data_IF_234091465147
#
_entry.id   IF_234091465147
#
_cell.length_a   1.000
_cell.length_b   1.000
_cell.length_c   1.000
_cell.angle_alpha   90.00
_cell.angle_beta   90.00
_cell.angle_gamma   90.00
#
_symmetry.space_group_name_H-M   'P 1'
#
loop_
_entity.id
_entity.type
_entity.pdbx_description
1 polymer ?
#
# COMPACT_ATOMS: atom_id res chain seq x y z
N UNK A 1 -53.37 -4.23 27.79
CA UNK A 1 -52.06 -4.25 27.08
C UNK A 1 -51.97 -4.88 25.78
N UNK A 2 -52.40 -3.68 24.72
CA UNK A 2 -52.34 -4.26 23.08
C UNK A 2 -51.21 -4.09 22.78
N UNK A 3 -50.39 -5.34 21.76
CA UNK A 3 -49.18 -4.96 21.45
C UNK A 3 -49.58 -4.49 19.53
N UNK A 4 -48.70 -3.07 19.47
CA UNK A 4 -48.51 -2.62 18.34
C UNK A 4 -47.54 -4.09 17.71
N UNK A 5 -48.34 -4.45 16.43
CA UNK A 5 -47.89 -5.21 15.53
C UNK A 5 -47.53 -3.82 14.56
N UNK A 6 -46.24 -4.18 13.99
CA UNK A 6 -44.96 -3.70 12.72
C UNK A 6 -46.06 -4.24 11.64
N UNK A 7 -46.61 -3.32 10.91
CA UNK A 7 -46.59 -3.60 9.52
C UNK A 7 -45.74 -3.57 8.84
N UNK A 8 -44.84 -4.97 7.23
CA UNK A 8 -43.71 -5.00 6.99
C UNK A 8 -44.13 -3.66 5.63
N UNK A 9 -43.12 -2.77 6.13
CA UNK A 9 -42.71 -2.12 4.81
C UNK A 9 -43.32 -2.29 3.07
N UNK A 10 -43.92 -2.66 2.76
CA UNK A 10 -43.45 -2.47 1.12
C UNK A 10 -42.79 -1.48 0.34
N UNK A 11 -41.66 -2.08 -0.34
CA UNK A 11 -41.33 -0.80 -1.50
C UNK A 11 -41.95 0.09 -2.17
N UNK A 12 -42.23 1.43 -1.36
CA UNK A 12 -42.72 2.49 -2.09
C UNK A 12 -41.78 3.16 -3.58
N UNK A 13 -42.16 3.16 -4.49
CA UNK A 13 -42.17 3.96 -5.76
C UNK A 13 -42.56 5.45 -5.15
N UNK A 14 -41.13 5.89 -4.86
CA UNK A 14 -40.86 7.28 -4.75
C UNK A 14 -41.05 8.07 -6.15
N UNK A 15 -41.42 9.05 -6.08
CA UNK A 15 -41.44 10.21 -7.28
C UNK A 15 -40.39 11.17 -6.39
N UNK A 16 -39.47 11.73 -7.56
CA UNK A 16 -38.55 12.65 -7.25
C UNK A 16 -39.85 14.19 -6.73
N UNK A 17 -40.43 14.21 -7.25
CA UNK A 17 -41.68 15.75 -7.16
C UNK A 17 -42.77 15.51 -5.72
N UNK A 18 -42.65 14.44 -4.82
CA UNK A 18 -43.23 14.05 -3.66
C UNK A 18 -42.82 14.97 -2.64
N UNK A 19 -43.78 15.71 -1.93
CA UNK A 19 -43.77 16.58 -1.43
C UNK A 19 -43.17 16.14 0.28
N UNK A 20 -43.36 14.90 0.83
CA UNK A 20 -43.21 14.11 1.20
C UNK A 20 -41.50 13.53 1.43
N UNK A 21 -41.00 14.31 0.41
CA UNK A 21 -39.34 13.78 0.08
C UNK A 21 -38.72 15.31 -0.05
N UNK A 22 -38.22 15.33 1.46
CA UNK A 22 -37.54 16.50 1.51
C UNK A 22 -36.19 17.00 0.70
N UNK A 23 -35.82 17.12 0.25
CA UNK A 23 -34.23 17.53 -0.38
C UNK A 23 -33.13 17.32 0.75
N UNK A 24 -32.45 16.48 0.89
CA UNK A 24 -31.07 16.87 1.85
C UNK A 24 -30.61 18.14 1.45
N UNK A 25 -30.06 19.01 2.14
CA UNK A 25 -29.58 20.27 1.73
C UNK A 25 -28.50 19.98 1.63
N UNK A 26 -27.60 20.05 0.56
CA UNK A 26 -26.52 19.70 -0.52
C UNK A 26 -25.33 20.40 1.16
N UNK A 27 -25.45 20.95 1.80
CA UNK A 27 -24.33 21.16 3.30
C UNK A 27 -24.91 19.97 4.27
N UNK A 28 -25.65 19.36 4.27
CA UNK A 28 -25.79 18.01 5.01
C UNK A 28 -24.76 16.89 4.39
N UNK A 29 -24.50 16.70 2.77
CA UNK A 29 -24.22 16.00 1.86
C UNK A 29 -22.38 16.60 1.82
N UNK A 30 -21.78 18.12 2.05
CA UNK A 30 -20.93 18.07 2.25
C UNK A 30 -20.50 17.95 3.35
N UNK A 31 -21.06 18.16 4.79
CA UNK A 31 -20.37 17.65 5.51
C UNK A 31 -20.52 15.81 6.21
N UNK A 32 -21.05 15.28 5.24
CA UNK A 32 -20.68 13.85 5.36
C UNK A 32 -19.41 13.52 4.02
N UNK A 33 -18.92 14.36 3.00
CA UNK A 33 -17.40 14.33 2.86
C UNK A 33 -16.30 14.74 3.65
N UNK A 34 -16.60 15.32 5.02
CA UNK A 34 -15.25 15.60 5.42
C UNK A 34 -14.11 14.19 5.39
N UNK A 35 -12.79 14.41 4.70
CA UNK A 35 -11.75 13.59 4.79
C UNK A 35 -11.71 13.32 3.05
N UNK A 36 -12.49 13.53 2.32
CA UNK A 36 -11.56 12.85 0.85
C UNK A 36 -10.45 13.54 0.16
N UNK A 37 -10.91 14.94 0.54
CA UNK A 37 -10.01 15.98 -0.30
C UNK A 37 -8.31 16.22 0.41
N UNK A 38 -8.60 15.28 1.75
CA UNK A 38 -7.35 15.84 2.30
C UNK A 38 -6.19 14.08 2.13
N UNK A 39 -6.81 13.23 2.07
CA UNK A 39 -6.41 12.33 1.48
C UNK A 39 -5.93 12.19 0.02
N UNK A 40 -6.39 13.11 -0.66
CA UNK A 40 -5.92 13.33 -2.08
C UNK A 40 -4.75 13.96 -2.18
N UNK A 41 -4.88 15.24 -1.42
CA UNK A 41 -3.91 15.86 -1.13
C UNK A 41 -2.28 15.35 -0.83
N UNK A 42 -3.06 14.34 0.40
CA UNK A 42 -1.44 13.56 1.04
C UNK A 42 -1.12 12.99 0.12
N UNK A 43 -1.54 11.88 -0.56
CA UNK A 43 -1.08 11.35 -2.00
C UNK A 43 -0.36 12.18 -2.81
N UNK A 44 -0.96 13.24 -3.62
CA UNK A 44 -0.49 14.14 -4.31
C UNK A 44 0.78 14.46 -4.04
N UNK A 45 1.24 15.27 -2.71
CA UNK A 45 2.44 15.83 -1.96
C UNK A 45 3.45 14.71 -2.04
N UNK A 46 2.73 13.21 -1.90
CA UNK A 46 3.77 12.30 -1.94
C UNK A 46 4.60 12.00 -3.22
N UNK A 47 3.70 12.44 -4.26
CA UNK A 47 4.20 11.98 -5.93
C UNK A 47 4.85 13.24 -5.66
N UNK A 48 4.81 14.48 -5.25
CA UNK A 48 5.72 15.66 -6.14
C UNK A 48 6.29 15.98 -4.48
N UNK A 49 7.57 15.68 -4.73
CA UNK A 49 8.13 16.69 -3.28
C UNK A 49 8.76 17.91 -4.04
N UNK A 50 8.55 18.65 -3.24
CA UNK A 50 9.31 20.02 -3.03
C UNK A 50 10.63 19.92 -3.38
N UNK A 51 11.32 20.16 -4.15
CA UNK A 51 12.84 20.44 -4.22
C UNK A 51 13.18 21.51 -3.28
N UNK A 52 13.80 21.54 -1.62
CA UNK A 52 14.23 22.93 -1.26
C UNK A 52 15.62 22.26 -0.88
N UNK A 53 16.66 22.98 -1.06
CA UNK A 53 18.10 23.27 -0.92
C UNK A 53 18.89 22.13 -0.58
N UNK A 54 20.35 21.92 0.14
CA UNK A 54 21.34 21.68 0.45
C UNK A 54 20.95 21.26 1.76
N UNK A 55 21.01 19.68 1.26
CA UNK A 55 19.95 18.64 2.27
C UNK A 55 21.19 18.46 3.54
N UNK A 56 21.38 19.58 4.15
CA UNK A 56 22.66 19.08 5.82
C UNK A 56 21.79 17.93 6.44
N UNK A 57 20.73 17.56 6.50
CA UNK A 57 20.41 16.32 7.01
C UNK A 57 20.72 15.45 6.40
N UNK A 58 20.88 15.04 5.18
CA UNK A 58 21.46 13.76 4.06
C UNK A 58 22.87 14.08 4.52
N UNK A 59 23.64 14.75 4.46
CA UNK A 59 25.09 15.08 4.97
C UNK A 59 24.94 14.11 6.07
N UNK A 60 24.40 14.88 7.50
CA UNK A 60 24.73 14.18 9.03
C UNK A 60 24.05 13.33 8.60
N UNK A 61 23.34 12.52 7.82
CA UNK A 61 22.60 10.33 7.67
C UNK A 61 24.31 10.25 7.18
N UNK A 62 24.56 10.89 5.90
CA UNK A 62 25.37 10.21 5.21
C UNK A 62 26.68 9.86 5.84
N UNK A 63 27.31 10.89 6.46
CA UNK A 63 28.61 11.08 7.70
C UNK A 63 28.54 10.02 8.76
N UNK A 64 27.38 10.10 9.23
CA UNK A 64 26.61 9.30 10.57
C UNK A 64 26.54 7.59 9.62
N UNK A 65 26.03 7.41 8.68
CA UNK A 65 25.95 6.16 8.34
C UNK A 65 27.43 5.57 8.11
N UNK A 66 28.69 6.17 7.49
CA UNK A 66 29.79 6.00 6.85
C UNK A 66 30.72 6.08 8.23
N UNK A 67 30.19 6.50 9.11
CA UNK A 67 31.28 6.33 10.45
C UNK A 67 30.68 5.19 11.29
N UNK A 68 29.68 5.14 11.20
CA UNK A 68 28.49 3.35 11.74
C UNK A 68 29.32 2.31 11.08
N UNK A 69 29.47 2.64 9.85
CA UNK A 69 30.03 1.63 9.22
C UNK A 69 31.36 0.72 9.32
N UNK A 70 32.34 2.21 9.89
CA UNK A 70 33.56 2.13 10.18
C UNK A 70 33.42 1.53 11.49
N UNK A 71 32.78 2.00 12.33
CA UNK A 71 32.97 1.60 14.02
C UNK A 71 32.89 0.17 13.64
N UNK A 72 31.38 -0.62 12.98
CA UNK A 72 31.19 -1.58 13.07
C UNK A 72 32.23 -2.97 12.48
N UNK A 73 33.11 -2.67 11.38
CA UNK A 73 34.06 -3.11 10.35
C UNK A 73 35.13 -3.06 11.11
N UNK A 74 35.63 -2.14 12.59
CA UNK A 74 36.83 -2.21 13.21
C UNK A 74 36.29 -3.16 14.26
N UNK A 75 35.09 -2.72 14.52
CA UNK A 75 34.59 -3.73 15.79
C UNK A 75 34.55 -5.49 15.31
N UNK A 76 34.14 -5.60 14.09
CA UNK A 76 33.81 -7.07 13.71
C UNK A 76 35.76 -7.89 13.45
N UNK A 77 36.25 -6.91 12.86
CA UNK A 77 37.69 -7.17 12.78
C UNK A 77 38.25 -7.63 14.13
N UNK A 78 38.20 -6.81 15.25
CA UNK A 78 38.76 -7.18 16.48
C UNK A 78 38.14 -8.37 17.48
N UNK A 79 36.57 -8.66 17.07
CA UNK A 79 36.32 -9.75 17.65
C UNK A 79 36.94 -10.63 17.16
N UNK A 80 36.90 -10.97 15.54
CA UNK A 80 37.32 -12.11 15.22
C UNK A 80 39.03 -12.55 15.08
N UNK A 81 39.71 -11.24 15.68
CA UNK A 81 41.13 -11.26 16.25
C UNK A 81 40.89 -11.77 17.87
N UNK A 82 39.94 -11.43 18.74
CA UNK A 82 39.97 -11.71 19.93
C UNK A 82 39.77 -13.30 19.90
N UNK A 83 38.57 -14.02 18.99
CA UNK A 83 38.40 -15.07 19.18
C UNK A 83 39.12 -16.29 18.41
N UNK A 84 40.17 -15.72 17.65
CA UNK A 84 40.99 -16.19 17.14
C UNK A 84 42.08 -16.54 18.13
N UNK A 85 42.35 -15.41 18.85
CA UNK A 85 43.44 -15.45 20.14
C UNK A 85 43.13 -16.20 21.02
N UNK A 86 41.81 -16.71 21.50
CA UNK A 86 41.38 -17.60 22.49
C UNK A 86 41.19 -19.13 21.98
N UNK A 87 41.12 -19.75 20.71
CA UNK A 87 40.92 -21.23 20.59
C UNK A 87 40.45 -20.79 18.87
N UNK A 88 41.10 -21.50 18.01
CA UNK A 88 41.04 -21.68 16.97
C UNK A 88 40.09 -21.79 15.93
N UNK A 89 39.25 -22.67 16.63
CA UNK A 89 37.67 -22.93 16.28
C UNK A 89 36.88 -22.25 16.28
N UNK A 90 37.13 -21.27 17.78
CA UNK A 90 35.84 -20.13 17.58
C UNK A 90 36.29 -18.66 17.08
N UNK A 91 37.25 -18.66 16.36
CA UNK A 91 37.80 -17.55 15.30
C UNK A 91 36.78 -18.37 13.82
N UNK A 92 36.93 -19.44 13.55
CA UNK A 92 36.36 -19.72 12.27
C UNK A 92 34.43 -20.17 12.50
N UNK A 93 33.74 -20.51 13.45
CA UNK A 93 33.09 -20.34 14.09
C UNK A 93 32.62 -18.64 13.92
N UNK A 94 33.14 -18.00 14.51
CA UNK A 94 32.57 -16.61 14.18
C UNK A 94 32.63 -15.98 12.95
N UNK A 95 34.00 -16.37 11.49
CA UNK A 95 33.39 -16.01 10.11
C UNK A 95 33.06 -16.72 9.97
N UNK A 96 32.24 -18.09 10.25
CA UNK A 96 30.68 -18.57 9.45
C UNK A 96 29.88 -17.62 9.43
N UNK A 97 29.60 -17.34 10.98
CA UNK A 97 28.66 -17.05 11.47
C UNK A 97 28.05 -15.26 10.76
N UNK A 98 29.65 -14.66 10.85
CA UNK A 98 29.51 -13.18 9.55
C UNK A 98 29.09 -13.59 8.55
N UNK A 99 29.77 -14.84 8.01
CA UNK A 99 29.32 -14.51 6.05
C UNK A 99 27.99 -15.00 6.38
N UNK A 100 27.52 -15.94 7.05
CA UNK A 100 25.89 -16.01 6.99
C UNK A 100 25.31 -14.88 6.76
N UNK A 101 25.48 -14.06 7.74
CA UNK A 101 25.01 -13.02 8.17
C UNK A 101 25.31 -12.11 7.23
N UNK A 102 25.95 -12.09 6.47
CA UNK A 102 26.18 -11.09 5.07
C UNK A 102 25.52 -11.74 3.86
N UNK A 103 25.62 -13.39 3.58
CA UNK A 103 24.47 -13.59 2.86
C UNK A 103 23.07 -13.41 3.10
N UNK A 104 22.50 -13.76 4.12
CA UNK A 104 21.38 -13.05 4.35
C UNK A 104 20.98 -12.06 4.41
N UNK A 105 21.61 -10.41 4.44
CA UNK A 105 21.40 -9.27 4.51
C UNK A 105 21.63 -9.49 2.91
N UNK A 106 22.13 -9.63 1.68
CA UNK A 106 22.37 -9.88 0.54
C UNK A 106 21.24 -10.57 0.16
N UNK A 107 20.88 -11.48 0.86
CA UNK A 107 19.21 -12.32 0.14
C UNK A 107 18.29 -11.30 0.28
N UNK A 108 18.25 -10.21 1.39
CA UNK A 108 17.17 -9.70 2.10
C UNK A 108 17.10 -8.57 0.97
N UNK A 109 18.16 -7.86 0.73
CA UNK A 109 18.48 -6.63 -0.33
C UNK A 109 18.11 -7.09 -1.55
N UNK A 110 18.65 -8.03 -1.89
CA UNK A 110 18.21 -8.21 -4.01
C UNK A 110 16.74 -8.74 -3.51
N UNK A 111 15.84 -9.35 -2.57
CA UNK A 111 14.61 -9.69 -2.47
C UNK A 111 14.31 -8.04 -2.36
N UNK A 112 14.39 -7.29 -1.76
CA UNK A 112 13.79 -5.53 -1.80
C UNK A 112 13.64 -5.26 -3.43
N UNK A 113 15.40 -5.50 -4.19
CA UNK A 113 15.97 -4.72 -5.07
C UNK A 113 14.78 -5.06 -6.75
N UNK A 114 14.44 -6.35 -6.74
CA UNK A 114 13.29 -7.14 -7.33
C UNK A 114 11.95 -6.44 -6.92
N UNK A 115 11.66 -6.31 -5.75
CA UNK A 115 10.44 -5.42 -5.36
C UNK A 115 10.32 -4.68 -5.75
N UNK A 116 11.19 -3.68 -6.15
CA UNK A 116 11.57 -2.24 -6.70
C UNK A 116 11.18 -2.18 -7.93
N UNK A 117 11.93 -3.08 -8.74
CA UNK A 117 12.04 -3.31 -10.28
C UNK A 117 10.80 -3.73 -10.52
N UNK A 118 10.23 -4.47 -9.95
CA UNK A 118 8.48 -4.57 -10.29
C UNK A 118 7.12 -3.89 -10.08
N UNK A 119 7.80 -2.55 -8.93
CA UNK A 119 6.35 -1.41 -8.97
C UNK A 119 6.86 -0.93 -10.07
N UNK A 120 8.40 -0.65 -10.65
CA UNK A 120 8.63 -0.09 -11.77
C UNK A 120 7.98 -0.03 -13.29
N UNK A 121 8.19 -1.74 -12.78
CA UNK A 121 7.32 -2.00 -14.17
C UNK A 121 5.71 -1.97 -14.02
N UNK A 122 5.08 -2.28 -12.97
CA UNK A 122 3.82 -2.14 -12.75
C UNK A 122 3.42 -0.68 -13.50
N UNK A 123 4.43 0.57 -12.56
CA UNK A 123 4.17 1.86 -12.94
C UNK A 123 4.53 2.32 -14.47
N UNK A 124 5.08 1.80 -15.07
CA UNK A 124 5.33 1.86 -16.71
C UNK A 124 4.08 1.63 -17.77
N UNK A 125 3.47 0.16 -17.10
CA UNK A 125 2.18 -0.60 -17.62
C UNK A 125 1.17 0.23 -17.21
N UNK A 126 0.81 1.00 -16.19
CA UNK A 126 0.10 1.84 -16.07
C UNK A 126 0.09 2.79 -16.63
N UNK A 127 1.05 4.01 -17.01
CA UNK A 127 0.79 4.91 -18.25
C UNK A 127 1.13 4.49 -19.38
N UNK A 128 1.44 3.06 -19.81
CA UNK A 128 1.04 2.93 -21.03
C UNK A 128 -0.11 2.53 -21.10
N UNK A 129 -1.20 1.77 -20.08
CA UNK A 129 -2.50 1.77 -20.34
C UNK A 129 -3.30 2.90 -20.14
N UNK A 130 -3.04 4.10 -19.88
CA UNK A 130 -3.84 5.25 -19.26
C UNK A 130 -3.41 5.92 -20.78
N UNK A 131 -2.35 5.74 -21.54
CA UNK A 131 -2.04 6.23 -22.74
C UNK A 131 -2.58 5.28 -23.81
N UNK A 132 -3.19 4.33 -23.62
CA UNK A 132 -3.82 3.45 -24.63
C UNK A 132 -5.17 3.88 -24.85
N UNK A 133 -6.24 3.82 -23.56
CA UNK A 133 -7.26 4.31 -23.66
C UNK A 133 -7.17 5.51 -24.22
N UNK A 134 -6.63 6.34 -23.77
CA UNK A 134 -6.43 7.72 -24.33
C UNK A 134 -7.18 7.57 -25.69
N UNK A 135 -5.63 7.08 -26.41
CA UNK A 135 -5.72 6.98 -27.98
C UNK A 135 -6.94 5.68 -28.72
N UNK A 136 -7.26 5.21 -27.83
CA UNK A 136 -8.24 3.89 -28.13
C UNK A 136 -6.88 3.54 -28.97
N UNK A 137 -6.30 2.75 -28.62
CA UNK A 137 -4.86 2.20 -29.18
C UNK A 137 -5.10 0.62 -28.72
N UNK A 138 -6.01 0.05 -29.94
CA UNK A 138 -5.96 -1.84 -29.60
C UNK A 138 -4.89 -2.17 -29.93
N UNK A 139 -3.52 -2.16 -30.06
CA UNK A 139 -2.26 -2.98 -30.12
C UNK A 139 -1.96 -3.12 -29.03
N UNK A 140 -2.13 -1.90 -28.27
CA UNK A 140 -1.12 -1.22 -26.72
C UNK A 140 -2.59 -1.48 -25.93
N UNK A 141 -2.98 -2.06 -25.99
CA UNK A 141 -4.11 -2.38 -25.65
C UNK A 141 -4.30 -3.74 -24.71
N UNK A 142 -4.19 -4.45 -26.04
CA UNK A 142 -4.02 -5.90 -25.74
C UNK A 142 -2.35 -6.20 -24.89
N UNK A 143 -1.62 -5.36 -25.58
CA UNK A 143 -0.18 -5.45 -24.87
C UNK A 143 -0.18 -5.72 -23.29
N UNK A 144 -0.44 -4.34 -22.69
CA UNK A 144 -1.33 -4.16 -21.72
C UNK A 144 -1.59 -4.83 -20.66
N UNK A 145 -2.96 -5.72 -21.52
CA UNK A 145 -3.84 -6.86 -21.02
C UNK A 145 -2.89 -7.91 -20.56
N UNK A 146 -2.22 -8.50 -21.83
CA UNK A 146 -1.18 -9.50 -21.74
C UNK A 146 -0.32 -9.67 -20.93
N UNK A 147 0.24 -8.26 -20.47
CA UNK A 147 1.56 -7.65 -19.39
C UNK A 147 1.08 -8.03 -17.96
N UNK A 148 -0.51 -7.54 -17.87
CA UNK A 148 -1.57 -7.52 -16.77
C UNK A 148 -1.59 -9.20 -16.42
N UNK A 149 -1.71 -9.90 -17.13
CA UNK A 149 -2.12 -11.68 -17.01
C UNK A 149 -1.10 -12.34 -16.91
N UNK A 150 0.20 -12.10 -17.41
CA UNK A 150 1.79 -12.47 -17.05
C UNK A 150 2.02 -12.13 -15.61
N UNK A 151 1.54 -10.32 -15.52
CA UNK A 151 1.80 -10.73 -13.75
C UNK A 151 1.50 -10.87 -12.38
N UNK A 152 0.29 -11.79 -12.77
CA UNK A 152 -0.89 -12.42 -12.25
C UNK A 152 -0.74 -13.95 -12.51
N UNK A 153 0.63 -14.69 -13.41
CA UNK A 153 0.28 -15.93 -13.87
C UNK A 153 0.61 -16.45 -12.76
N UNK A 154 1.32 -16.78 -12.27
CA UNK A 154 1.96 -17.40 -11.19
C UNK A 154 0.70 -17.74 -9.82
N UNK A 155 -0.37 -17.26 -10.08
CA UNK A 155 -1.46 -16.81 -8.78
C UNK A 155 -2.65 -17.58 -9.13
N UNK A 156 -2.70 -18.83 -8.02
CA UNK A 156 -4.22 -19.52 -8.19
C UNK A 156 -5.79 -19.17 -8.12
N UNK A 157 -5.75 -18.15 -7.37
CA UNK A 157 -6.83 -17.54 -7.32
C UNK A 157 -7.53 -16.48 -8.01
N UNK A 158 -6.59 -16.00 -9.18
CA UNK A 158 -6.58 -15.28 -9.99
C UNK A 158 -7.05 -15.75 -11.93
N UNK A 159 -6.92 -17.95 -11.33
CA UNK A 159 -7.08 -18.43 -12.54
C UNK A 159 -7.86 -18.29 -13.70
N UNK A 160 -9.85 -18.08 -12.68
CA UNK A 160 -10.62 -18.16 -13.20
C UNK A 160 -10.82 -16.37 -14.21
N UNK A 161 -10.24 -15.84 -13.21
CA UNK A 161 -10.93 -14.15 -13.88
C UNK A 161 -10.10 -13.99 -14.96
N UNK A 162 -8.63 -14.37 -15.41
CA UNK A 162 -7.55 -14.70 -16.48
C UNK A 162 -7.65 -15.35 -17.91
N UNK A 163 -8.57 -16.38 -17.38
CA UNK A 163 -9.14 -17.26 -18.52
C UNK A 163 -10.10 -16.18 -19.07
N UNK A 164 -10.94 -15.81 -18.56
CA UNK A 164 -11.98 -15.09 -18.60
C UNK A 164 -11.74 -13.84 -19.63
N UNK A 165 -11.00 -13.52 -19.16
CA UNK A 165 -10.04 -12.33 -19.87
C UNK A 165 -9.32 -12.44 -20.84
N UNK A 166 -9.06 -13.79 -20.84
CA UNK A 166 -7.86 -14.48 -21.83
C UNK A 166 -8.85 -14.55 -22.84
N UNK A 167 -10.12 -14.64 -23.01
CA UNK A 167 -10.97 -14.95 -24.30
C UNK A 167 -11.56 -14.38 -24.74
N UNK A 168 -11.99 -13.02 -24.08
CA UNK A 168 -12.19 -12.14 -24.49
C UNK A 168 -11.50 -10.58 -25.18
N UNK A 169 -9.80 -11.43 -25.24
CA UNK A 169 -9.14 -10.13 -25.76
C UNK A 169 -9.17 -10.32 -27.26
N UNK A 170 -9.68 -11.45 -28.11
CA UNK A 170 -10.20 -11.50 -29.52
C UNK A 170 -11.66 -11.50 -29.97
N UNK A 171 -12.37 -10.78 -28.74
CA UNK A 171 -13.90 -10.69 -29.47
C UNK A 171 -14.17 -9.40 -29.02
N UNK A 172 -12.89 -8.40 -28.31
CA UNK A 172 -13.43 -6.92 -28.37
C UNK A 172 -12.20 -6.16 -29.49
N UNK A 173 -12.98 -5.21 -29.93
CA UNK A 173 -11.94 -4.04 -31.08
C UNK A 173 -11.67 -3.16 -30.13
N UNK A 174 -12.79 -2.41 -29.57
CA UNK A 174 -11.84 -0.83 -28.63
C UNK A 174 -11.14 -1.28 -27.64
N UNK A 175 -10.01 -0.71 -27.89
CA UNK A 175 -8.78 -0.49 -27.12
C UNK A 175 -9.15 -0.38 -25.65
N UNK A 176 -10.22 0.77 -25.43
CA UNK A 176 -10.40 1.43 -24.09
C UNK A 176 -11.21 0.38 -23.59
N UNK A 177 -12.48 -0.01 -24.15
CA UNK A 177 -13.58 -1.37 -23.67
C UNK A 177 -12.64 -2.71 -23.31
N UNK A 178 -11.56 -2.89 -23.72
CA UNK A 178 -10.80 -3.99 -23.88
C UNK A 178 -9.88 -3.63 -22.24
N UNK A 179 -9.36 -2.37 -22.10
CA UNK A 179 -9.18 -1.88 -20.60
C UNK A 179 -9.66 -2.37 -19.49
N UNK A 180 -11.18 -1.44 -19.63
CA UNK A 180 -12.37 -1.16 -18.54
C UNK A 180 -12.79 -3.12 -18.04
N UNK A 181 -13.15 -3.74 -19.19
CA UNK A 181 -13.32 -5.09 -18.85
C UNK A 181 -12.23 -6.27 -18.41
N UNK A 182 -10.90 -6.04 -18.35
CA UNK A 182 -9.95 -6.52 -17.85
C UNK A 182 -9.54 -6.37 -16.82
N UNK A 183 -9.77 -4.45 -16.45
CA UNK A 183 -9.70 -4.22 -15.11
C UNK A 183 -10.72 -4.78 -14.00
N UNK A 184 -12.32 -4.60 -14.72
CA UNK A 184 -13.18 -4.98 -14.07
C UNK A 184 -13.40 -6.81 -13.38
N UNK A 185 -12.80 -7.47 -14.74
CA UNK A 185 -12.61 -8.82 -14.39
C UNK A 185 -11.92 -9.84 -13.72
N UNK A 186 -11.17 -8.66 -13.80
CA UNK A 186 -9.37 -9.16 -13.00
C UNK A 186 -9.59 -8.58 -11.82
N UNK A 187 -9.84 -7.27 -11.09
CA UNK A 187 -9.28 -7.13 -9.92
C UNK A 187 -10.81 -6.60 -9.44
N UNK A 188 -11.95 -7.40 -9.39
CA UNK A 188 -13.35 -6.93 -8.97
C UNK A 188 -13.27 -7.80 -7.31
N UNK A 189 -12.64 -8.98 -7.88
CA UNK A 189 -12.55 -9.87 -6.23
C UNK A 189 -11.66 -9.39 -5.59
N UNK A 190 -10.30 -8.73 -6.17
CA UNK A 190 -9.39 -8.38 -5.14
C UNK A 190 -9.79 -6.98 -4.44
N UNK A 191 -10.67 -6.52 -5.31
CA UNK A 191 -10.93 -4.90 -4.84
C UNK A 191 -11.98 -5.21 -3.21
N UNK A 192 -13.29 -5.85 -3.65
CA UNK A 192 -13.74 -6.22 -2.73
C UNK A 192 -13.52 -7.02 -1.53
N UNK A 193 -12.18 -7.59 -1.62
CA UNK A 193 -11.34 -8.40 -0.41
C UNK A 193 -10.59 -6.70 0.29
N UNK A 194 -10.21 -6.21 -0.51
CA UNK A 194 -9.56 -4.84 0.31
C UNK A 194 -10.29 -4.19 0.81
N UNK A 195 -11.56 -3.72 0.30
CA UNK A 195 -12.78 -3.27 1.11
C UNK A 195 -13.25 -3.66 2.57
N UNK A 196 -13.40 -5.31 2.59
CA UNK A 196 -13.93 -5.88 3.22
C UNK A 196 -12.35 -5.74 4.94
N UNK A 197 -11.25 -5.58 4.18
CA UNK A 197 -9.79 -5.26 5.08
C UNK A 197 -10.09 -3.88 5.69
N UNK A 198 -10.07 -3.13 4.38
CA UNK A 198 -10.40 -1.39 5.11
C UNK A 198 -11.16 -0.96 6.67
N UNK A 199 -12.95 -1.65 6.00
CA UNK A 199 -14.26 -1.32 6.94
C UNK A 199 -13.61 -1.94 8.22
N UNK A 200 -12.76 -3.82 8.09
CA UNK A 200 -12.62 -4.35 9.61
C UNK A 200 -11.47 -3.23 9.79
N UNK A 201 -10.50 -3.23 9.56
CA UNK A 201 -9.71 -2.20 10.20
C UNK A 201 -10.17 -0.43 10.64
N UNK A 202 -11.08 0.15 9.96
CA UNK A 202 -11.40 1.24 10.38
C UNK A 202 -12.79 1.43 11.65
N UNK A 203 -13.10 -0.05 11.74
CA UNK A 203 -14.27 -0.24 12.96
C UNK A 203 -12.88 -0.40 13.75
N UNK A 204 -12.15 -1.41 13.82
CA UNK A 204 -10.90 -1.32 15.36
C UNK A 204 -10.75 0.03 15.84
N UNK A 205 -10.18 0.70 14.77
CA UNK A 205 -9.43 2.18 15.31
C UNK A 205 -10.72 2.80 15.80
N UNK A 206 -12.19 3.16 14.86
CA UNK A 206 -13.20 3.28 15.55
C UNK A 206 -13.54 3.04 17.62
N UNK A 207 -13.31 2.56 17.75
CA UNK A 207 -13.29 1.36 19.00
C UNK A 207 -12.37 2.04 19.99
N UNK A 208 -10.95 1.93 19.29
CA UNK A 208 -10.33 2.68 20.01
C UNK A 208 -10.02 3.77 20.48
N UNK A 209 -10.28 4.58 19.17
CA UNK A 209 -10.54 6.34 19.68
C UNK A 209 -11.53 6.49 20.12
N UNK A 210 -12.57 5.90 20.47
CA UNK A 210 -13.65 6.17 21.47
C UNK A 210 -13.72 5.63 22.76
N UNK A 211 -12.60 4.68 23.23
CA UNK A 211 -12.39 4.15 24.41
C UNK A 211 -10.83 4.79 25.07
N UNK A 212 -10.37 5.43 24.47
CA UNK A 212 -8.79 5.37 24.57
C UNK A 212 -8.60 7.10 25.74
N UNK A 213 -8.29 6.63 26.87
CA UNK A 213 -8.21 7.79 27.77
C UNK A 213 -6.85 8.86 27.57
N UNK A 214 -6.02 7.95 26.68
CA UNK A 214 -4.76 8.48 26.35
C UNK A 214 -4.44 8.67 25.10
N UNK A 215 -4.41 9.94 24.40
CA UNK A 215 -4.16 10.64 23.07
C UNK A 215 -2.77 9.44 22.42
N UNK A 216 -1.59 9.54 23.32
CA UNK A 216 -0.79 8.59 23.03
C UNK A 216 -0.59 7.13 22.48
N UNK A 217 -1.73 6.48 23.04
CA UNK A 217 -1.86 4.84 22.71
C UNK A 217 -2.92 4.92 21.17
N UNK A 218 -3.75 5.84 21.43
CA UNK A 218 -4.62 6.08 20.08
C UNK A 218 -4.07 6.37 19.38
N UNK A 219 -2.90 6.91 19.03
CA UNK A 219 -1.99 7.54 17.39
C UNK A 219 -0.98 6.33 17.72
N UNK A 220 -0.20 5.74 18.62
CA UNK A 220 0.08 4.50 18.49
C UNK A 220 -0.75 3.42 17.69
N UNK A 221 -2.06 3.22 18.27
CA UNK A 221 -2.59 2.34 17.90
C UNK A 221 -2.96 2.13 16.11
N UNK A 222 -3.00 3.54 16.08
CA UNK A 222 -4.05 4.07 14.67
C UNK A 222 -2.75 3.88 13.40
N UNK A 223 -1.65 3.85 13.89
CA UNK A 223 -0.01 3.57 13.20
C UNK A 223 -0.08 2.31 13.46
N UNK A 224 0.17 1.75 14.10
CA UNK A 224 0.06 0.24 13.64
C UNK A 224 -0.51 -0.46 13.08
N UNK A 225 -2.48 -0.60 12.99
CA UNK A 225 -3.28 -0.45 12.57
C UNK A 225 -2.77 -0.88 10.87
N UNK A 226 -2.72 1.34 10.43
CA UNK A 226 -2.36 1.40 9.29
C UNK A 226 -1.25 0.71 8.85
N UNK A 227 -0.30 0.35 9.50
CA UNK A 227 0.82 -0.27 8.70
C UNK A 227 0.52 -2.10 8.77
N UNK A 228 -0.53 -2.13 9.39
CA UNK A 228 -0.81 -3.64 9.32
C UNK A 228 -1.76 -3.94 7.99
N UNK A 229 -2.71 -2.79 8.19
CA UNK A 229 -3.82 -2.58 7.05
C UNK A 229 -2.94 -3.00 5.53
N UNK A 230 -1.95 -2.40 5.27
CA UNK A 230 -1.21 -2.50 3.99
C UNK A 230 -0.52 -3.42 3.90
N UNK A 231 -0.20 -4.23 4.74
CA UNK A 231 0.60 -5.39 4.53
C UNK A 231 -0.73 -6.28 3.78
N UNK A 232 -1.31 -6.63 4.71
CA UNK A 232 -2.84 -7.07 4.11
C UNK A 232 -3.43 -7.02 2.55
N UNK A 233 -3.19 -5.64 2.40
CA UNK A 233 -3.67 -5.16 1.29
C UNK A 233 -2.35 -5.52 -0.03
N UNK A 234 -1.06 -5.25 0.69
CA UNK A 234 -0.04 -5.53 -0.70
C UNK A 234 -0.48 -7.32 -0.12
N UNK A 235 -0.63 -8.22 0.33
CA UNK A 235 -0.83 -9.58 0.18
C UNK A 235 -2.04 -9.64 -0.50
N UNK A 236 -3.12 -8.96 -0.79
CA UNK A 236 -4.33 -9.09 -1.34
C UNK A 236 -4.13 -9.19 -3.19
N UNK A 237 -2.96 -7.53 -3.17
CA UNK A 237 -2.94 -7.34 -4.17
C UNK A 237 -1.45 -8.19 -4.71
N UNK A 238 -0.87 -9.24 -4.65
CA UNK A 238 -0.05 -9.82 -5.10
C UNK A 238 1.55 -9.08 -4.84
N UNK A 239 1.48 -8.33 -3.86
CA UNK A 239 2.47 -7.60 -2.96
C UNK A 239 2.80 -8.52 -1.59
N UNK A 240 4.59 -8.69 -1.80
CA UNK A 240 5.08 -8.58 -0.39
C UNK A 240 5.17 -7.38 0.03
N UNK A 241 5.49 -6.77 0.82
CA UNK A 241 5.38 -5.48 1.32
C UNK A 241 7.16 -5.82 1.50
N UNK A 242 7.83 -4.70 1.24
CA UNK A 242 9.61 -4.83 1.27
C UNK A 242 9.80 -4.17 2.84
N UNK A 243 11.09 -4.73 3.36
CA UNK A 243 11.28 -3.79 4.72
C UNK A 243 11.86 -2.36 4.00
N UNK A 244 12.27 -1.84 3.29
CA UNK A 244 12.37 -0.80 2.45
C UNK A 244 10.89 -0.34 2.04
N UNK A 245 9.89 -0.30 1.60
CA UNK A 245 8.65 -0.44 0.80
C UNK A 245 7.45 0.09 2.51
N UNK A 246 8.09 -0.45 3.47
CA UNK A 246 7.50 -0.74 5.24
C UNK A 246 7.84 0.96 5.54
N UNK A 247 9.15 1.07 5.31
CA UNK A 247 9.66 2.25 5.67
C UNK A 247 9.45 3.40 5.45
N UNK A 248 9.80 3.19 3.95
CA UNK A 248 9.14 4.52 2.91
C UNK A 248 7.89 5.58 3.34
N UNK A 249 6.85 4.00 3.51
CA UNK A 249 5.21 4.18 4.14
C UNK A 249 5.63 4.99 5.82
N UNK A 250 6.15 4.58 6.60
CA UNK A 250 6.41 4.62 7.56
C UNK A 250 6.59 6.24 7.61
N UNK A 251 7.69 6.58 7.50
CA UNK A 251 8.28 7.82 6.97
C UNK A 251 7.27 8.44 6.54
N UNK A 252 6.77 8.39 5.64
CA UNK A 252 5.32 8.98 4.76
C UNK A 252 4.48 9.08 6.03
N UNK A 253 4.35 8.62 6.31
CA UNK A 253 2.88 8.53 7.81
C UNK A 253 3.15 9.47 8.77
N UNK A 254 4.45 9.06 9.29
CA UNK A 254 5.30 10.24 10.53
C UNK A 254 4.95 11.61 10.03
N UNK A 255 6.01 11.63 8.70
CA UNK A 255 5.51 13.09 8.51
C UNK A 255 4.41 14.12 7.41
N UNK A 256 3.14 12.97 7.80
CA UNK A 256 2.09 13.83 7.34
C UNK A 256 1.82 13.44 9.10
N UNK A 257 1.60 12.51 9.76
CA UNK A 257 1.04 12.73 11.21
C UNK A 257 1.52 14.51 11.89
N UNK A 258 3.05 14.50 12.03
CA UNK A 258 3.92 15.36 11.87
C UNK A 258 3.11 17.14 11.43
N UNK A 259 2.58 16.79 10.24
CA UNK A 259 1.96 17.98 9.56
C UNK A 259 0.71 18.12 10.42
N UNK A 260 -0.24 17.12 10.22
CA UNK A 260 -1.47 17.44 11.15
C UNK A 260 -1.39 17.90 12.64
N UNK A 261 -0.67 17.26 13.21
CA UNK A 261 -0.39 17.27 14.30
C UNK A 261 -0.14 18.66 14.97
N UNK A 262 0.64 19.12 14.15
CA UNK A 262 0.76 20.42 14.49
C UNK A 262 -0.18 21.47 14.03
N UNK A 263 -1.51 21.00 13.20
CA UNK A 263 -2.66 21.71 13.18
C UNK A 263 -3.62 21.65 14.63
N UNK A 264 -2.99 20.66 15.53
CA UNK A 264 -4.21 20.23 16.55
C UNK A 264 -3.80 21.08 17.62
N UNK A 265 -2.75 22.55 17.76
CA UNK A 265 -2.33 23.17 18.59
C UNK A 265 -2.72 24.22 18.56
#
# INVERSE_FOLDING_TARGET
MSAVRTEPRLPGAFRLDDPAVEPVEDAAIEALEPEAAGAHKAVEAIAHPRRRGVRWGALALSTGAALLSLAVGVALDSLLRDLFARADWLGWLGLALIALFVLAVLALVGRELAGLFRLKHIARLRLESDDAALRNDRDAAVASVRALLALYSNRADTAKARRLVGAHLGEIIDGRDLLVLAERDLLAELDARAKVLASAAARRVSVVTAVSPRAFVDVLFVLWEAVRLIRRLAEVYGGRPGALGLFRLLKAVISHLAVTGSIAV
#
